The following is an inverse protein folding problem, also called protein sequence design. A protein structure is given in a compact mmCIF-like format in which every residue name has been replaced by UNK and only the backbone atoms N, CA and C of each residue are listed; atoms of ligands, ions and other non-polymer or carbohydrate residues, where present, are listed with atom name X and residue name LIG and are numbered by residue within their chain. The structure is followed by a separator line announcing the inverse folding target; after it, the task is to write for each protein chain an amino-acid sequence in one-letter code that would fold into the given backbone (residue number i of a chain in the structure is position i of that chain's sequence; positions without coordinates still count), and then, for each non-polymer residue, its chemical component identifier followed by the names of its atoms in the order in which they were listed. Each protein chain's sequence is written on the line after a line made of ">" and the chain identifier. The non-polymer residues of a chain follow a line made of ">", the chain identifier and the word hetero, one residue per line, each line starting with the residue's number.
data_IF_987204598044
#
_entry.id   IF_987204598044
#
_cell.length_a   1.000
_cell.length_b   1.000
_cell.length_c   1.000
_cell.angle_alpha   90.00
_cell.angle_beta   90.00
_cell.angle_gamma   90.00
#
_symmetry.space_group_name_H-M   'P 1'
#
loop_
_entity.id
_entity.type
_entity.pdbx_description
1 polymer ?
#
# COMPACT_ATOMS: atom_id res chain seq x y z
N UNK A 1 32.66 0.89 -4.26
CA UNK A 1 31.55 1.52 -3.61
C UNK A 1 31.23 2.35 -5.20
N UNK A 2 29.89 3.01 -5.23
CA UNK A 2 30.02 3.60 -6.11
C UNK A 2 29.68 5.24 -5.79
N UNK A 3 30.52 6.11 -6.33
CA UNK A 3 30.94 6.88 -6.38
C UNK A 3 29.67 8.26 -6.11
N UNK A 4 29.14 7.77 -5.16
CA UNK A 4 27.92 8.77 -4.70
C UNK A 4 28.68 10.36 -3.97
N UNK A 5 28.24 11.44 -4.72
CA UNK A 5 28.75 13.00 -4.20
C UNK A 5 28.22 13.00 -3.07
N UNK A 6 28.55 12.15 -1.99
CA UNK A 6 27.96 12.41 -0.38
C UNK A 6 29.13 13.24 0.72
N UNK A 7 29.32 14.38 0.47
CA UNK A 7 30.37 15.43 0.97
C UNK A 7 29.27 16.78 2.07
N UNK A 8 28.28 17.12 1.58
CA UNK A 8 27.54 17.71 2.20
C UNK A 8 25.70 17.31 2.59
N UNK A 9 25.74 17.61 3.79
CA UNK A 9 24.43 17.43 4.35
C UNK A 9 23.14 17.54 3.20
N UNK A 10 23.01 18.90 2.88
CA UNK A 10 22.19 19.59 2.16
C UNK A 10 21.79 18.72 1.08
N UNK A 11 23.04 18.36 0.40
CA UNK A 11 23.21 18.09 -1.14
C UNK A 11 22.84 16.45 -0.52
N UNK A 12 22.70 15.95 0.18
CA UNK A 12 22.44 14.64 0.55
C UNK A 12 21.12 14.49 0.84
N UNK A 13 20.53 15.40 1.26
CA UNK A 13 19.24 15.42 1.49
C UNK A 13 18.58 15.59 0.24
N UNK A 14 18.88 16.42 -0.76
CA UNK A 14 18.28 16.90 -2.05
C UNK A 14 18.46 15.52 -3.02
N UNK A 15 19.74 14.64 -2.78
CA UNK A 15 20.16 13.36 -3.13
C UNK A 15 18.56 12.34 -2.84
N UNK A 16 19.04 12.32 -1.71
CA UNK A 16 18.16 11.22 -0.73
C UNK A 16 16.46 11.43 -1.50
N UNK A 17 15.72 12.55 -1.47
CA UNK A 17 14.54 13.07 -2.05
C UNK A 17 14.47 12.81 -3.73
N UNK A 18 15.57 13.01 -4.22
CA UNK A 18 15.59 12.88 -5.61
C UNK A 18 15.71 11.05 -6.28
N UNK A 19 16.91 10.46 -5.52
CA UNK A 19 17.26 9.40 -5.54
C UNK A 19 15.20 8.08 -5.25
N UNK A 20 14.86 8.76 -4.35
CA UNK A 20 13.62 7.74 -4.02
C UNK A 20 12.35 8.41 -4.17
N UNK A 21 12.25 9.44 -5.23
CA UNK A 21 11.51 9.52 -5.80
C UNK A 21 10.32 8.57 -6.62
N UNK A 22 9.09 8.30 -6.59
CA UNK A 22 8.34 6.78 -6.87
C UNK A 22 7.10 7.44 -7.68
N UNK A 23 6.70 8.47 -7.97
CA UNK A 23 5.99 9.32 -8.55
C UNK A 23 5.87 10.17 -9.47
N UNK A 24 6.76 9.91 -10.72
CA UNK A 24 7.60 10.79 -11.59
C UNK A 24 8.27 11.90 -11.03
N UNK A 25 8.40 12.12 -9.78
CA UNK A 25 9.15 13.08 -9.72
C UNK A 25 10.99 12.66 -9.48
N UNK A 26 10.83 11.02 -9.39
CA UNK A 26 12.95 10.88 -9.53
C UNK A 26 13.21 10.02 -9.79
N UNK A 27 14.43 9.53 -9.90
CA UNK A 27 14.85 8.19 -10.21
C UNK A 27 14.68 6.72 -9.98
N UNK A 28 13.74 6.78 -8.51
CA UNK A 28 13.54 5.89 -8.27
C UNK A 28 14.66 4.92 -7.83
N UNK A 29 16.34 4.99 -7.68
CA UNK A 29 17.22 4.48 -7.34
C UNK A 29 17.50 4.06 -6.19
N UNK A 30 16.52 3.16 -5.25
CA UNK A 30 15.90 2.19 -4.57
C UNK A 30 17.76 1.78 -3.59
N UNK A 31 18.72 1.95 -4.54
CA UNK A 31 19.96 1.34 -3.90
C UNK A 31 20.99 2.46 -3.54
N UNK A 32 20.95 3.46 -4.11
CA UNK A 32 21.33 4.86 -3.87
C UNK A 32 20.87 5.72 -2.70
N UNK A 33 19.75 5.54 -2.63
CA UNK A 33 18.64 6.11 -1.74
C UNK A 33 18.97 5.39 -0.06
N UNK A 34 19.19 4.41 -0.17
CA UNK A 34 20.01 3.59 1.58
C UNK A 34 21.27 4.26 1.75
N UNK A 35 22.29 3.90 0.11
CA UNK A 35 23.79 4.49 0.74
C UNK A 35 23.58 5.55 1.44
N UNK A 36 22.99 7.12 1.11
CA UNK A 36 22.48 8.39 1.05
C UNK A 36 21.82 8.00 2.89
N UNK A 37 20.87 7.37 2.86
CA UNK A 37 20.22 7.47 4.10
C UNK A 37 20.90 6.94 5.10
N UNK A 38 21.89 6.28 5.12
CA UNK A 38 22.73 5.18 5.89
C UNK A 38 24.14 6.16 6.14
N UNK A 39 24.69 7.04 5.21
CA UNK A 39 25.72 8.26 4.96
C UNK A 39 25.13 9.25 5.91
N UNK A 40 23.99 10.00 5.99
CA UNK A 40 23.10 10.74 6.41
C UNK A 40 23.04 10.35 8.10
N UNK A 41 22.76 9.13 8.11
CA UNK A 41 22.80 8.50 9.79
C UNK A 41 23.51 8.59 10.40
N UNK A 42 25.14 8.65 9.90
CA UNK A 42 26.41 8.08 9.99
C UNK A 42 26.89 9.65 10.68
N UNK A 43 26.80 10.22 9.73
CA UNK A 43 27.05 11.54 10.00
C UNK A 43 26.40 12.80 10.69
N UNK A 44 25.11 12.95 9.97
CA UNK A 44 24.08 13.94 10.60
C UNK A 44 22.75 13.33 10.93
N UNK A 45 23.17 12.58 11.86
CA UNK A 45 21.37 11.92 12.49
C UNK A 45 20.74 12.50 12.91
N UNK A 46 20.82 13.52 13.69
CA UNK A 46 19.35 14.48 13.52
C UNK A 46 18.58 14.85 12.51
N UNK A 47 19.46 15.54 10.87
CA UNK A 47 18.82 15.56 10.17
C UNK A 47 18.42 14.50 9.53
N UNK A 48 19.25 13.82 9.32
CA UNK A 48 17.82 12.13 8.82
C UNK A 48 16.54 12.23 9.27
N UNK A 49 16.70 12.35 10.71
CA UNK A 49 15.48 11.71 11.74
C UNK A 49 14.40 13.01 11.64
N UNK A 50 14.66 14.16 11.57
CA UNK A 50 14.13 15.45 11.42
C UNK A 50 13.13 15.71 9.62
N UNK A 51 14.19 14.83 9.05
CA UNK A 51 13.47 14.75 7.51
C UNK A 51 12.41 13.43 7.32
N UNK A 52 12.09 12.52 8.12
CA UNK A 52 11.91 10.94 7.90
C UNK A 52 10.57 11.08 7.38
N UNK A 53 9.80 12.00 7.76
CA UNK A 53 8.10 12.34 7.08
C UNK A 53 8.47 12.73 5.38
N UNK A 54 9.10 13.28 5.67
CA UNK A 54 9.44 14.05 3.93
C UNK A 54 9.39 12.89 3.25
N UNK A 55 10.81 11.36 3.80
CA UNK A 55 11.10 11.07 2.55
C UNK A 55 9.93 9.77 2.79
N UNK A 56 9.09 9.94 3.67
CA UNK A 56 8.00 8.75 3.79
C UNK A 56 7.00 9.43 2.53
N UNK A 57 6.93 10.65 2.10
CA UNK A 57 5.85 11.22 1.40
C UNK A 57 6.32 11.37 0.07
N UNK A 58 7.82 11.35 -0.51
CA UNK A 58 8.57 11.19 -1.93
C UNK A 58 8.52 9.63 -2.18
N UNK A 59 8.72 8.82 -0.79
CA UNK A 59 9.11 7.62 -1.35
C UNK A 59 7.87 6.54 -0.79
N UNK A 60 8.12 5.72 0.35
CA UNK A 60 6.98 4.94 0.50
C UNK A 60 7.41 4.69 2.31
N UNK A 61 6.27 4.49 3.13
CA UNK A 61 6.76 4.11 4.80
C UNK A 61 7.51 3.18 4.84
N UNK A 62 7.33 1.98 4.16
CA UNK A 62 8.06 0.80 3.99
C UNK A 62 9.69 1.20 4.42
N UNK A 63 10.14 2.15 3.95
CA UNK A 63 11.44 2.73 3.66
C UNK A 63 12.24 3.08 5.10
N UNK A 64 11.05 3.56 6.00
CA UNK A 64 11.71 3.82 7.43
C UNK A 64 12.22 2.64 8.53
N UNK A 65 11.35 1.43 8.45
CA UNK A 65 12.00 0.68 9.01
C UNK A 65 12.79 0.02 8.43
N UNK A 66 13.06 0.03 6.69
CA UNK A 66 14.14 -0.82 6.23
C UNK A 66 15.79 -0.19 6.30
N UNK A 67 15.18 1.32 6.85
CA UNK A 67 16.47 2.01 7.30
C UNK A 67 16.98 1.57 8.18
N UNK A 68 16.64 1.59 9.09
CA UNK A 68 16.95 0.18 10.79
C UNK A 68 17.28 -0.55 10.51
N UNK A 69 16.92 -1.13 9.66
CA UNK A 69 16.92 -2.87 9.25
C UNK A 69 18.76 -2.76 8.73
N UNK A 70 18.58 -1.85 7.84
CA UNK A 70 20.40 -1.72 7.36
C UNK A 70 21.23 -1.14 8.37
N UNK A 71 20.71 -0.55 9.20
CA UNK A 71 21.92 0.00 10.05
C UNK A 71 22.33 -1.38 10.88
N UNK A 72 21.14 -2.02 11.58
CA UNK A 72 21.36 -3.63 12.05
C UNK A 72 21.86 -3.92 10.92
N UNK A 73 22.48 -4.40 9.74
CA UNK A 73 22.76 -5.72 8.85
C UNK A 73 24.06 -5.41 8.55
N UNK A 74 24.59 -3.88 8.83
CA UNK A 74 26.04 -3.06 8.65
C UNK A 74 26.15 -3.72 7.12
N UNK A 75 27.29 -3.10 6.08
CA UNK A 75 27.59 -2.60 4.59
C UNK A 75 27.81 -4.36 4.46
N UNK A 76 28.18 -5.53 5.23
CA UNK A 76 29.13 -6.73 5.19
C UNK A 76 28.11 -7.71 4.03
N UNK A 77 27.35 -7.66 4.84
CA UNK A 77 25.92 -8.58 4.06
C UNK A 77 25.67 -8.58 2.54
N UNK A 78 25.77 -7.88 1.85
CA UNK A 78 25.38 -7.85 0.89
C UNK A 78 26.19 -8.59 -0.19
N UNK A 79 27.38 -8.48 -0.27
CA UNK A 79 28.24 -9.53 -0.54
C UNK A 79 28.09 -10.76 -0.20
N UNK A 80 27.67 -10.97 1.26
CA UNK A 80 27.23 -12.62 1.04
C UNK A 80 25.75 -13.44 0.48
N UNK A 81 24.89 -12.25 0.82
CA UNK A 81 23.19 -12.49 -0.10
C UNK A 81 23.83 -12.80 -1.66
N UNK A 82 24.43 -11.97 -2.00
CA UNK A 82 25.05 -12.28 -3.77
C UNK A 82 25.45 -13.52 -4.21
N UNK A 83 26.37 -13.76 -2.82
CA UNK A 83 27.23 -15.10 -3.09
C UNK A 83 26.45 -16.07 -2.98
N UNK A 84 25.46 -16.29 -1.75
CA UNK A 84 24.13 -17.02 -1.30
C UNK A 84 23.30 -17.28 -1.90
N UNK A 85 22.75 -16.32 -2.54
CA UNK A 85 21.61 -16.50 -3.90
C UNK A 85 22.30 -17.09 -5.08
N UNK A 86 23.61 -16.62 -6.15
CA UNK A 86 24.24 -17.46 -6.64
C UNK A 86 24.55 -18.45 -6.59
N UNK A 87 25.01 -19.41 -5.55
CA UNK A 87 25.14 -20.40 -5.14
C UNK A 87 23.84 -21.46 -5.07
N UNK A 88 22.94 -21.00 -4.17
CA UNK A 88 21.18 -21.33 -4.37
C UNK A 88 20.81 -21.68 -5.91
N UNK A 89 21.18 -21.06 -6.68
CA UNK A 89 20.71 -20.69 -8.05
C UNK A 89 21.21 -22.00 -8.86
N UNK A 90 22.35 -21.84 -8.46
CA UNK A 90 23.22 -22.84 -8.80
C UNK A 90 23.24 -24.71 -8.41
N UNK A 91 22.72 -24.61 -7.08
CA UNK A 91 21.80 -25.80 -6.55
C UNK A 91 20.83 -26.28 -6.83
N UNK A 92 19.95 -25.13 -7.43
CA UNK A 92 18.63 -25.24 -7.68
C UNK A 92 18.36 -26.03 -9.19
N UNK A 93 19.65 -25.35 -9.89
CA UNK A 93 19.54 -25.87 -11.01
C UNK A 93 20.16 -27.70 -11.37
N UNK A 94 20.98 -27.80 -10.45
CA UNK A 94 21.66 -29.06 -10.57
C UNK A 94 20.89 -30.18 -9.87
N UNK A 95 19.54 -29.67 -8.81
CA UNK A 95 18.93 -30.42 -8.26
C UNK A 95 17.80 -30.90 -9.75
N UNK A 96 17.38 -29.69 -10.24
CA UNK A 96 15.83 -29.56 -11.65
C UNK A 96 17.07 -31.16 -12.24
N UNK A 97 18.20 -31.08 -12.81
CA UNK A 97 18.46 -31.73 -13.68
C UNK A 97 18.94 -33.37 -12.99
N UNK A 98 18.89 -33.51 -11.92
CA UNK A 98 18.88 -34.75 -11.38
C UNK A 98 17.14 -35.49 -11.01
N UNK A 99 16.18 -34.51 -10.77
CA UNK A 99 15.17 -34.57 -10.99
C UNK A 99 14.42 -35.37 -12.56
N UNK A 100 15.29 -35.14 -13.31
CA UNK A 100 14.51 -34.95 -14.46
C UNK A 100 15.03 -37.06 -15.40
N UNK A 101 15.58 -37.73 -14.17
CA UNK A 101 16.13 -38.73 -14.79
C UNK A 101 15.20 -39.87 -14.06
N UNK A 102 14.23 -39.68 -12.82
CA UNK A 102 13.66 -40.27 -12.48
C UNK A 102 11.79 -40.40 -12.86
N UNK A 103 11.45 -41.56 -12.96
CA UNK A 103 10.05 -41.86 -13.26
C UNK A 103 9.07 -40.62 -12.23
N UNK A 104 7.71 -40.54 -13.18
CA UNK A 104 6.97 -38.97 -11.95
C UNK A 104 6.45 -40.04 -10.53
N UNK A 105 5.51 -41.42 -10.50
CA UNK A 105 5.02 -41.85 -9.58
C UNK A 105 5.71 -41.75 -8.35
N UNK A 106 7.24 -42.80 -8.62
CA UNK A 106 8.15 -42.68 -7.45
C UNK A 106 8.54 -41.16 -6.76
N UNK A 107 8.16 -40.12 -7.42
CA UNK A 107 8.49 -38.75 -7.03
C UNK A 107 7.40 -37.90 -6.41
N UNK A 108 5.81 -38.30 -6.50
CA UNK A 108 4.82 -37.48 -5.78
C UNK A 108 4.92 -37.94 -3.76
N UNK A 109 5.17 -39.64 -3.48
CA UNK A 109 4.87 -39.87 -2.58
C UNK A 109 6.02 -39.56 -1.34
N UNK A 110 7.44 -39.82 -1.76
CA UNK A 110 8.66 -39.08 -1.08
C UNK A 110 9.01 -37.66 -0.48
N UNK A 111 8.14 -37.06 -2.13
CA UNK A 111 8.22 -35.58 -1.87
C UNK A 111 7.61 -35.07 -0.90
N UNK A 112 6.17 -35.59 -0.43
CA UNK A 112 5.37 -34.84 0.28
C UNK A 112 6.09 -35.11 2.20
N UNK A 113 6.25 -36.31 2.32
CA UNK A 113 6.97 -35.84 4.05
C UNK A 113 8.35 -35.02 3.83
N UNK A 114 9.21 -35.14 2.39
CA UNK A 114 10.33 -34.74 2.33
C UNK A 114 10.25 -33.05 2.38
N UNK A 115 9.00 -32.73 1.47
CA UNK A 115 8.78 -31.25 1.64
C UNK A 115 7.91 -30.29 2.90
N UNK A 116 7.65 -31.99 3.22
CA UNK A 116 6.96 -30.87 5.20
C UNK A 116 7.81 -31.27 6.32
N UNK A 117 9.01 -31.94 6.01
CA UNK A 117 9.95 -32.11 6.87
C UNK A 117 11.19 -30.76 6.48
N UNK A 118 11.33 -30.22 5.09
CA UNK A 118 12.14 -28.94 4.73
C UNK A 118 11.18 -27.57 5.28
N UNK A 119 10.49 -27.89 5.03
CA UNK A 119 9.29 -26.70 5.62
C UNK A 119 9.30 -26.49 6.89
N UNK A 120 9.37 -27.53 8.19
CA UNK A 120 9.74 -27.44 9.52
C UNK A 120 10.93 -27.13 9.80
N UNK A 121 12.05 -27.63 9.13
CA UNK A 121 13.20 -27.16 9.40
C UNK A 121 13.24 -25.67 8.61
N UNK A 122 12.80 -25.15 7.97
CA UNK A 122 12.78 -23.99 7.46
C UNK A 122 11.87 -22.73 8.21
N UNK A 123 10.96 -22.84 8.98
CA UNK A 123 10.53 -22.70 10.10
C UNK A 123 11.31 -22.55 11.01
N UNK A 124 12.12 -23.12 11.87
CA UNK A 124 12.28 -23.23 12.73
C UNK A 124 14.01 -22.42 12.65
N UNK A 125 14.53 -22.51 11.59
CA UNK A 125 15.60 -21.58 11.04
C UNK A 125 14.95 -20.35 11.19
N UNK A 126 13.65 -20.44 10.30
CA UNK A 126 13.82 -18.69 9.96
C UNK A 126 13.10 -18.03 11.69
N UNK A 127 12.72 -18.68 13.25
CA UNK A 127 12.38 -18.22 14.05
C UNK A 127 13.39 -18.18 14.64
N UNK A 128 14.24 -19.05 14.33
CA UNK A 128 16.00 -18.42 15.45
C UNK A 128 16.88 -17.66 14.77
N UNK A 129 16.38 -17.23 13.13
CA UNK A 129 16.87 -16.08 13.08
C UNK A 129 16.26 -14.96 13.36
N UNK A 130 15.04 -15.05 13.04
CA UNK A 130 13.95 -13.48 13.49
C UNK A 130 14.30 -13.18 15.04
N UNK A 131 14.62 -14.34 16.21
CA UNK A 131 15.04 -14.14 17.49
C UNK A 131 16.16 -13.52 17.67
N UNK A 132 17.50 -14.34 16.78
CA UNK A 132 18.70 -13.44 16.62
C UNK A 132 19.06 -11.78 16.19
N UNK A 133 17.84 -11.88 15.18
CA UNK A 133 17.76 -9.87 14.62
C UNK A 133 17.17 -9.37 15.63
N UNK A 134 16.33 -10.10 16.15
CA UNK A 134 15.01 -8.77 17.73
C UNK A 134 16.26 -9.25 18.99
N UNK A 135 17.23 -9.48 19.02
CA UNK A 135 18.10 -10.38 19.65
C UNK A 135 19.00 -8.75 19.54
N UNK A 136 19.85 -8.55 18.50
CA UNK A 136 20.63 -7.22 17.72
C UNK A 136 20.25 -6.35 18.07
N UNK A 137 18.84 -5.91 17.47
CA UNK A 137 18.27 -5.04 17.65
C UNK A 137 18.05 -4.08 18.83
N UNK A 138 17.49 -4.59 19.81
CA UNK A 138 17.35 -4.73 20.89
C UNK A 138 18.81 -3.89 21.69
N UNK A 139 19.94 -4.67 21.46
CA UNK A 139 21.15 -4.41 22.21
C UNK A 139 21.81 -3.31 21.42
N UNK A 140 21.39 -3.15 20.45
CA UNK A 140 21.66 -2.05 19.62
C UNK A 140 20.47 -0.66 19.85
N UNK A 141 19.36 -0.77 20.78
CA UNK A 141 18.49 0.43 21.05
C UNK A 141 18.67 0.82 22.28
N UNK A 142 19.35 -0.44 22.62
CA UNK A 142 20.37 -0.14 24.53
C UNK A 142 21.31 1.02 24.27
N UNK A 143 22.31 0.75 23.24
CA UNK A 143 23.54 0.97 23.79
C UNK A 143 23.70 2.38 22.28
N UNK A 144 23.33 2.68 21.48
CA UNK A 144 23.16 3.51 20.68
C UNK A 144 22.33 4.48 20.45
N UNK A 145 22.53 5.70 21.11
CA UNK A 145 21.65 6.82 21.18
C UNK A 145 21.25 7.32 19.88
N UNK A 146 21.70 7.45 19.06
CA UNK A 146 21.22 7.82 17.38
C UNK A 146 20.14 6.71 16.74
N UNK A 147 20.45 5.50 17.03
CA UNK A 147 19.59 4.38 16.98
C UNK A 147 18.48 4.49 17.33
N UNK A 148 18.56 4.76 18.85
CA UNK A 148 17.14 4.93 19.63
C UNK A 148 16.01 5.54 19.01
N UNK A 149 16.78 7.03 19.20
CA UNK A 149 16.50 8.32 18.47
C UNK A 149 15.59 7.94 16.78
N UNK A 150 16.46 7.74 16.22
CA UNK A 150 15.95 7.24 15.02
C UNK A 150 14.32 6.20 15.11
N UNK A 151 14.60 5.22 15.83
CA UNK A 151 13.65 3.95 15.97
C UNK A 151 12.63 4.75 16.78
N UNK A 152 12.61 5.56 17.28
CA UNK A 152 11.48 6.42 18.20
C UNK A 152 10.83 7.13 17.20
N UNK A 153 11.60 7.96 16.42
CA UNK A 153 11.02 9.12 15.65
C UNK A 153 9.97 8.21 14.60
N UNK A 154 10.61 7.27 14.13
CA UNK A 154 9.88 6.37 13.09
C UNK A 154 8.89 6.10 14.16
N UNK A 155 8.38 5.41 15.17
CA UNK A 155 7.30 4.68 15.36
C UNK A 155 6.08 6.21 15.98
N UNK A 156 7.33 7.29 15.97
CA UNK A 156 6.23 8.52 16.38
C UNK A 156 5.52 9.00 15.10
N UNK A 157 5.79 8.88 13.50
CA UNK A 157 5.99 8.89 12.75
C UNK A 157 4.32 8.25 12.18
N UNK A 158 4.74 7.32 12.51
CA UNK A 158 3.57 5.24 12.33
C UNK A 158 2.18 6.13 13.16
N UNK A 159 2.38 6.26 14.46
CA UNK A 159 1.49 5.97 15.27
C UNK A 159 0.58 7.90 14.70
N UNK A 160 1.19 8.71 14.34
CA UNK A 160 0.65 9.87 14.21
C UNK A 160 0.10 10.00 12.24
N UNK A 161 0.53 9.07 11.63
CA UNK A 161 -0.41 8.61 10.64
C UNK A 161 -1.40 7.89 10.59
N UNK A 162 -1.69 6.50 11.41
CA UNK A 162 -2.59 5.70 12.07
C UNK A 162 -2.91 6.55 12.77
N UNK A 163 -3.32 7.52 13.36
CA UNK A 163 -3.97 8.19 14.18
C UNK A 163 -4.95 8.79 13.24
N UNK A 164 -3.97 9.40 12.29
CA UNK A 164 -4.69 11.00 11.35
C UNK A 164 -5.34 9.64 10.37
N UNK A 165 -4.87 8.66 9.69
CA UNK A 165 -6.13 7.36 8.94
C UNK A 165 -7.25 6.68 9.29
N UNK A 166 -7.08 6.62 10.99
CA UNK A 166 -8.56 6.50 11.58
C UNK A 166 -9.46 7.63 11.70
N UNK A 167 -8.77 8.70 12.00
CA UNK A 167 -9.81 9.84 11.69
C UNK A 167 -10.29 9.93 10.45
N UNK A 168 -9.69 10.23 9.23
CA UNK A 168 -10.11 9.95 7.14
C UNK A 168 -11.17 8.73 7.75
N UNK A 169 -10.69 7.58 8.22
CA UNK A 169 -11.43 6.33 8.07
C UNK A 169 -13.17 6.58 8.77
N UNK A 170 -12.92 7.06 9.99
CA UNK A 170 -14.38 7.73 10.79
C UNK A 170 -15.40 8.80 10.15
N UNK A 171 -14.83 9.59 9.03
CA UNK A 171 -15.06 10.77 8.57
C UNK A 171 -15.07 10.30 7.19
N UNK A 172 -15.22 9.14 7.05
CA UNK A 172 -15.64 8.46 5.24
C UNK A 172 -14.65 9.06 4.65
N UNK A 173 -13.59 9.76 4.52
CA UNK A 173 -12.06 10.10 4.12
C UNK A 173 -11.21 9.43 3.36
N UNK A 174 -11.97 8.17 2.99
CA UNK A 174 -10.97 7.33 2.36
C UNK A 174 -9.77 7.28 1.21
N UNK A 175 -9.86 8.36 0.87
CA UNK A 175 -8.78 9.38 -0.55
C UNK A 175 -7.74 10.00 0.33
N UNK A 176 -7.88 10.61 1.48
CA UNK A 176 -6.86 10.71 2.67
C UNK A 176 -6.13 9.75 3.32
N UNK A 177 -6.26 8.14 3.66
CA UNK A 177 -5.71 7.59 4.04
C UNK A 177 -4.52 6.88 3.54
N UNK A 178 -3.39 6.89 4.65
CA UNK A 178 -2.18 6.94 3.42
C UNK A 178 -1.91 5.09 3.97
N UNK A 179 -0.54 5.02 3.29
CA UNK A 179 -0.18 3.14 2.72
C UNK A 179 0.35 3.19 4.43
N UNK A 180 0.52 4.06 5.46
CA UNK A 180 1.17 3.55 6.53
C UNK A 180 0.67 2.46 7.57
N UNK A 181 -0.50 2.07 7.66
CA UNK A 181 -1.06 0.84 8.18
C UNK A 181 -0.60 -0.37 7.10
N UNK A 182 -0.25 -0.91 6.00
CA UNK A 182 0.55 -1.40 4.81
C UNK A 182 1.74 -1.11 5.16
N UNK A 183 2.72 -0.90 5.74
CA UNK A 183 3.73 -0.95 6.03
C UNK A 183 4.15 -0.93 7.66
N UNK A 184 3.07 -0.78 8.33
CA UNK A 184 3.27 -1.06 9.69
C UNK A 184 3.70 -2.42 10.24
N UNK A 185 4.74 -2.34 11.06
CA UNK A 185 5.27 -3.67 11.55
C UNK A 185 4.64 -4.55 12.48
N UNK A 186 4.48 -6.12 12.01
CA UNK A 186 3.71 -6.81 12.66
C UNK A 186 4.10 -7.53 13.73
N UNK A 187 3.19 -7.70 14.75
CA UNK A 187 3.72 -8.35 15.95
C UNK A 187 4.50 -9.75 15.18
N UNK A 188 5.26 -10.30 16.56
CA UNK A 188 6.23 -11.46 16.26
C UNK A 188 7.13 -11.10 15.15
N UNK A 189 7.62 -9.97 13.99
CA UNK A 189 8.50 -9.93 13.48
C UNK A 189 10.24 -9.34 14.12
N UNK A 190 11.14 -8.97 13.32
CA UNK A 190 12.45 -8.73 14.34
C UNK A 190 12.37 -7.10 14.70
N UNK A 191 10.82 -6.43 13.94
CA UNK A 191 10.55 -4.88 14.45
C UNK A 191 9.30 -4.77 15.34
N UNK A 192 9.81 -5.97 16.28
CA UNK A 192 8.06 -6.06 17.32
C UNK A 192 8.40 -4.91 18.35
N UNK A 193 9.33 -4.63 18.29
CA UNK A 193 9.34 -3.47 19.61
C UNK A 193 9.05 -2.00 18.59
N UNK A 194 9.04 -1.96 17.65
CA UNK A 194 8.81 -0.45 17.10
C UNK A 194 7.08 -0.94 16.84
N UNK A 195 6.59 -1.83 17.01
CA UNK A 195 4.97 -2.47 16.77
C UNK A 195 4.02 -1.80 18.44
N UNK A 196 5.44 -2.37 19.09
CA UNK A 196 5.43 -2.34 20.73
C UNK A 196 4.91 -0.39 20.92
N UNK A 197 6.00 -0.12 20.14
CA UNK A 197 6.55 1.37 20.19
C UNK A 197 5.48 2.24 19.70
N UNK A 198 4.80 2.24 18.58
CA UNK A 198 3.79 2.91 17.94
C UNK A 198 2.33 2.59 18.29
N UNK A 199 2.31 0.98 19.34
CA UNK A 199 0.99 0.89 20.69
C UNK A 199 0.91 1.69 21.32
N UNK A 200 2.46 1.71 21.86
CA UNK A 200 1.85 2.86 23.17
C UNK A 200 1.59 4.13 22.90
N UNK A 201 2.11 4.37 21.94
CA UNK A 201 1.72 6.08 21.47
C UNK A 201 0.68 6.15 20.81
N UNK A 202 0.02 5.36 20.55
CA UNK A 202 -1.36 5.23 20.29
C UNK A 202 -2.72 5.36 21.39
N UNK A 203 -2.18 4.18 22.62
CA UNK A 203 -2.92 4.30 23.39
C UNK A 203 -2.19 4.23 24.93
N UNK A 204 -1.83 5.24 24.81
CA UNK A 204 -1.04 5.91 26.39
C UNK A 204 -1.67 5.03 27.52
N UNK A 205 -1.03 5.21 28.47
CA UNK A 205 -1.45 5.01 30.05
C UNK A 205 -2.72 6.08 30.80
N UNK A 206 -2.37 7.24 29.92
CA UNK A 206 -2.98 8.61 30.52
C UNK A 206 -4.38 8.35 30.29
N UNK A 207 -4.67 7.65 29.02
CA UNK A 207 -6.22 7.62 28.14
C UNK A 207 -6.96 6.72 28.82
N UNK A 208 -6.17 5.45 29.12
CA UNK A 208 -7.27 4.06 29.45
C UNK A 208 -6.44 3.48 31.33
N UNK A 209 -7.29 3.96 32.17
CA UNK A 209 -7.66 3.55 33.34
C UNK A 209 -7.63 1.95 33.18
N UNK A 210 -8.08 1.60 32.64
CA UNK A 210 -7.63 -0.11 32.27
C UNK A 210 -6.08 -0.37 32.62
N UNK A 211 -5.08 -0.27 32.16
CA UNK A 211 -3.91 -0.35 32.04
C UNK A 211 -2.84 0.46 33.15
N UNK A 212 -3.63 0.82 34.59
CA UNK A 212 -2.81 1.16 35.37
C UNK A 212 -2.43 0.19 36.52
N UNK A 213 -3.30 -0.79 36.47
CA UNK A 213 -2.66 -2.02 37.29
C UNK A 213 -2.11 -3.07 36.29
N UNK A 214 -2.27 -3.22 35.39
CA UNK A 214 -1.20 -4.05 34.34
C UNK A 214 -0.16 -4.56 34.82
N UNK A 215 0.58 -5.55 34.87
CA UNK A 215 2.51 -5.50 34.36
C UNK A 215 2.50 -5.26 32.87
N UNK A 216 3.84 -4.99 33.08
CA UNK A 216 4.32 -4.53 31.96
C UNK A 216 4.01 -5.63 30.49
N UNK A 217 4.51 -6.30 31.18
CA UNK A 217 4.57 -7.51 29.86
C UNK A 217 3.06 -7.42 29.19
N UNK A 218 2.07 -7.72 30.02
CA UNK A 218 1.05 -7.93 29.57
C UNK A 218 0.34 -6.55 28.98
N UNK A 219 0.81 -5.53 29.56
CA UNK A 219 0.30 -4.06 28.87
C UNK A 219 0.70 -4.28 27.32
N UNK A 220 2.35 -4.29 27.41
CA UNK A 220 2.61 -4.33 25.74
C UNK A 220 1.85 -5.25 25.06
N UNK A 221 1.66 -6.19 25.71
CA UNK A 221 0.52 -7.56 24.54
C UNK A 221 -0.87 -6.64 24.41
N UNK A 222 -1.71 -5.95 24.92
CA UNK A 222 -3.07 -5.79 25.34
C UNK A 222 -2.83 -4.56 24.43
N UNK A 223 -2.16 -3.46 24.30
CA UNK A 223 -1.61 -2.44 23.64
C UNK A 223 -1.50 -2.79 21.66
N UNK A 224 -0.56 -4.21 21.60
CA UNK A 224 -0.03 -4.58 20.62
C UNK A 224 -1.51 -5.63 19.59
N UNK A 225 -2.44 -6.14 20.80
CA UNK A 225 -3.47 -6.38 20.31
C UNK A 225 -4.51 -5.54 19.49
N UNK A 226 -4.67 -4.29 20.90
CA UNK A 226 -5.68 -3.55 20.34
C UNK A 226 -5.02 -2.56 18.96
N UNK A 227 -3.83 -2.15 18.84
CA UNK A 227 -3.39 -1.75 17.40
C UNK A 227 -4.28 -2.84 15.95
N UNK A 228 -3.57 -3.72 16.65
CA UNK A 228 -4.17 -4.78 15.31
C UNK A 228 -5.70 -5.13 15.52
N UNK A 229 -6.37 -4.82 15.93
CA UNK A 229 -7.87 -5.05 16.00
C UNK A 229 -8.35 -3.95 15.49
N UNK A 230 -8.14 -2.25 16.42
CA UNK A 230 -8.72 -1.12 16.36
C UNK A 230 -8.66 -0.56 15.38
N UNK A 231 -7.10 -0.84 15.12
CA UNK A 231 -6.48 0.28 13.90
C UNK A 231 -5.81 -1.03 12.25
N UNK A 232 -5.26 -1.82 13.02
CA UNK A 232 -4.49 -2.02 11.46
C UNK A 232 -5.65 -2.82 10.31
N UNK A 233 -6.77 -4.06 11.15
CA UNK A 233 -7.39 -4.55 10.46
C UNK A 233 -8.76 -3.60 9.47
N UNK A 234 -8.97 -2.68 10.16
CA UNK A 234 -10.02 -1.99 9.78
C UNK A 234 -9.64 -1.18 8.67
N UNK A 235 -8.38 -0.54 8.78
CA UNK A 235 -7.11 0.26 7.65
C UNK A 235 -7.02 -0.88 6.46
N UNK A 236 -6.62 -2.25 6.96
CA UNK A 236 -6.13 -2.84 5.67
C UNK A 236 -7.21 -3.23 4.81
N UNK A 237 -8.85 -3.57 5.56
CA UNK A 237 -10.19 -4.01 4.79
C UNK A 237 -10.13 -2.58 3.65
N UNK A 238 -10.31 -1.36 3.95
CA UNK A 238 -10.54 -0.14 3.31
C UNK A 238 -9.24 0.20 2.01
N UNK A 239 -8.12 -0.21 2.80
CA UNK A 239 -7.08 -0.34 1.72
C UNK A 239 -6.65 -1.24 0.47
N UNK A 240 -7.18 -2.31 0.82
CA UNK A 240 -7.47 -3.24 -0.10
C UNK A 240 -8.63 -3.07 -0.95
N UNK A 241 -9.77 -2.61 -0.96
CA UNK A 241 -10.63 -2.47 -1.41
C UNK A 241 -10.79 -1.18 -2.35
N UNK A 242 -9.13 -0.33 -1.99
CA UNK A 242 -9.14 0.84 -2.91
C UNK A 242 -8.32 0.16 -4.05
N UNK A 243 -7.14 -0.97 -3.50
CA UNK A 243 -6.59 -1.64 -4.66
C UNK A 243 -7.59 -2.17 -5.73
N UNK A 244 -8.10 -2.72 -5.13
CA UNK A 244 -9.22 -3.77 -5.86
C UNK A 244 -10.15 -2.88 -6.97
N UNK A 245 -10.42 -1.60 -6.72
CA UNK A 245 -11.38 -0.94 -6.69
C UNK A 245 -10.51 -0.01 -8.14
N UNK A 246 -9.15 -0.07 -7.76
CA UNK A 246 -8.29 0.97 -8.77
C UNK A 246 -7.71 -0.22 -10.16
N UNK A 247 -7.42 -1.83 -9.81
CA UNK A 247 -7.62 -2.45 -10.58
C UNK A 247 -8.62 -2.85 -11.40
N UNK A 248 -9.96 -2.56 -10.72
CA UNK A 248 -11.36 -2.99 -11.62
C UNK A 248 -11.18 -1.78 -12.48
N UNK A 249 -11.15 -0.51 -12.28
CA UNK A 249 -11.03 0.90 -13.45
C UNK A 249 -10.35 0.13 -14.30
N UNK A 250 -8.87 0.01 -14.07
CA UNK A 250 -8.03 -0.14 -15.15
C UNK A 250 -8.40 -1.68 -16.22
N UNK A 251 -9.09 -2.56 -15.54
CA UNK A 251 -9.22 -3.74 -16.25
C UNK A 251 -10.85 -3.08 -17.34
N UNK A 252 -11.34 -2.43 -16.88
CA UNK A 252 -12.55 -1.40 -17.62
C UNK A 252 -11.98 -0.60 -18.52
N UNK A 253 -11.04 -0.02 -18.64
CA UNK A 253 -10.22 0.81 -19.12
C UNK A 253 -10.07 0.22 -19.89
N UNK A 254 -9.26 -1.05 -19.91
CA UNK A 254 -8.41 -2.25 -21.21
C UNK A 254 -9.49 -2.95 -21.52
N UNK A 255 -10.66 -2.83 -21.25
CA UNK A 255 -11.48 -3.66 -22.06
C UNK A 255 -11.56 -4.75 -21.28
N UNK A 256 -11.03 -5.26 -20.27
CA UNK A 256 -11.00 -6.60 -19.68
C UNK A 256 -12.35 -6.86 -19.07
N UNK A 257 -12.92 -6.09 -18.38
CA UNK A 257 -13.98 -6.04 -17.58
C UNK A 257 -14.70 -5.00 -17.92
N UNK A 258 -16.28 -5.60 -17.69
CA UNK A 258 -17.61 -5.07 -18.30
C UNK A 258 -17.94 -4.17 -16.64
N UNK A 259 -18.77 -2.83 -17.17
CA UNK A 259 -19.03 -2.11 -15.74
C UNK A 259 -20.74 -3.04 -16.29
N UNK A 260 -21.31 -3.14 -15.34
CA UNK A 260 -23.24 -2.80 -15.42
C UNK A 260 -23.59 -2.10 -15.75
N UNK A 261 -24.53 -1.78 -17.04
CA UNK A 261 -24.84 -1.00 -17.48
C UNK A 261 -26.68 -0.21 -16.45
N UNK A 262 -26.83 -1.59 -16.00
CA UNK A 262 -28.29 -1.60 -15.12
C UNK A 262 -28.23 -1.59 -13.61
N UNK A 263 -26.85 -0.64 -13.33
CA UNK A 263 -26.82 -0.96 -11.66
C UNK A 263 -27.39 0.60 -11.34
N UNK A 264 -27.35 2.03 -12.30
CA UNK A 264 -28.01 3.35 -12.15
C UNK A 264 -28.69 3.64 -12.95
N UNK A 265 -29.78 4.76 -13.18
CA UNK A 265 -30.53 5.09 -14.01
C UNK A 265 -29.97 5.95 -14.78
N UNK A 266 -30.24 6.56 -15.90
CA UNK A 266 -29.92 7.57 -17.02
C UNK A 266 -29.21 8.88 -16.02
N UNK A 267 -30.32 9.00 -15.13
CA UNK A 267 -30.11 10.34 -14.09
C UNK A 267 -29.33 10.50 -13.35
N UNK A 268 -29.37 9.51 -12.61
CA UNK A 268 -28.64 8.86 -11.52
C UNK A 268 -26.88 9.11 -11.82
N UNK A 269 -26.78 8.61 -13.23
CA UNK A 269 -25.49 8.76 -13.91
C UNK A 269 -25.25 10.00 -14.23
N UNK A 270 -26.05 11.28 -14.60
CA UNK A 270 -25.71 12.30 -15.13
C UNK A 270 -25.47 12.61 -13.66
N UNK A 271 -25.88 12.79 -12.66
CA UNK A 271 -26.10 13.74 -11.53
C UNK A 271 -24.65 12.79 -10.91
N UNK A 272 -23.91 11.84 -11.05
CA UNK A 272 -22.86 11.70 -10.54
C UNK A 272 -21.55 12.43 -11.10
N UNK A 273 -21.83 13.08 -12.50
CA UNK A 273 -20.76 14.26 -12.54
C UNK A 273 -20.45 14.91 -11.93
N UNK A 274 -21.80 15.92 -10.92
CA UNK A 274 -21.50 16.37 -10.36
C UNK A 274 -20.52 16.32 -9.14
N UNK A 275 -20.55 15.26 -8.50
CA UNK A 275 -18.95 14.50 -7.80
C UNK A 275 -17.85 14.78 -8.21
N UNK A 276 -17.18 15.94 -7.91
CA UNK A 276 -15.56 16.20 -9.36
C UNK A 276 -14.67 14.59 -9.66
N UNK A 277 -15.14 13.53 -8.86
CA UNK A 277 -14.28 12.60 -9.09
C UNK A 277 -15.02 10.95 -9.81
N UNK A 278 -16.27 11.51 -9.90
CA UNK A 278 -17.35 10.28 -10.42
C UNK A 278 -17.28 10.53 -11.92
N UNK A 279 -17.24 11.39 -12.71
CA UNK A 279 -17.12 11.57 -14.17
C UNK A 279 -16.38 10.47 -15.12
N UNK A 280 -15.15 9.91 -14.76
CA UNK A 280 -14.64 8.91 -15.65
C UNK A 280 -15.52 7.65 -15.75
N UNK A 281 -16.09 6.97 -14.02
CA UNK A 281 -16.99 5.92 -14.42
C UNK A 281 -18.27 6.46 -14.56
N UNK A 282 -18.83 7.67 -14.54
CA UNK A 282 -20.09 7.84 -15.09
C UNK A 282 -20.26 7.86 -16.68
N UNK A 283 -18.92 8.09 -17.34
CA UNK A 283 -18.78 8.00 -18.90
C UNK A 283 -18.62 6.88 -19.23
N UNK A 284 -17.99 5.81 -18.44
CA UNK A 284 -17.95 4.80 -18.98
C UNK A 284 -19.26 3.70 -18.67
N UNK A 285 -20.32 4.12 -17.92
CA UNK A 285 -21.37 3.44 -17.45
C UNK A 285 -22.44 4.37 -18.78
N UNK A 286 -22.49 5.35 -19.03
CA UNK A 286 -22.81 5.98 -20.02
C UNK A 286 -22.76 5.30 -21.12
N UNK A 287 -21.50 4.97 -21.87
CA UNK A 287 -21.18 4.83 -22.74
C UNK A 287 -21.34 2.96 -23.12
N UNK A 288 -21.61 2.32 -22.06
CA UNK A 288 -21.94 1.04 -21.87
C UNK A 288 -23.41 0.90 -22.17
N UNK A 289 -24.22 1.79 -21.50
CA UNK A 289 -25.59 1.82 -21.72
C UNK A 289 -25.99 2.31 -22.88
N UNK A 290 -25.46 3.31 -23.56
CA UNK A 290 -25.62 3.67 -24.91
C UNK A 290 -25.41 2.75 -25.54
N UNK A 291 -24.37 1.57 -25.95
CA UNK A 291 -23.86 0.86 -26.72
C UNK A 291 -24.99 -0.52 -26.84
N UNK A 292 -25.47 -0.85 -24.87
CA UNK A 292 -26.40 -2.10 -25.07
C UNK A 292 -27.81 -1.42 -25.54
N UNK A 293 -27.99 -0.30 -25.56
CA UNK A 293 -29.56 -0.06 -26.45
C UNK A 293 -29.29 0.32 -27.68
N UNK A 294 -28.05 0.43 -28.06
CA UNK A 294 -27.80 0.44 -29.89
C UNK A 294 -27.73 -0.78 -30.32
N UNK A 295 -27.23 -1.41 -29.77
CA UNK A 295 -27.29 -3.09 -30.16
C UNK A 295 -28.68 -3.89 -30.09
N UNK A 296 -29.55 -3.37 -29.44
CA UNK A 296 -30.82 -3.51 -29.35
C UNK A 296 -32.06 -2.99 -30.81
N UNK A 297 -31.41 -2.05 -31.02
CA UNK A 297 -31.72 -1.03 -32.15
C UNK A 297 -32.92 -0.17 -31.96
N UNK A 298 -33.15 0.33 -30.60
CA UNK A 298 -34.79 0.89 -30.64
C UNK A 298 -34.19 2.46 -30.25
N UNK A 299 -35.23 3.47 -30.54
CA UNK A 299 -35.07 4.83 -30.57
C UNK A 299 -33.90 5.50 -31.67
N UNK A 300 -33.81 4.73 -32.84
CA UNK A 300 -33.18 5.25 -33.86
C UNK A 300 -33.60 6.34 -34.93
N UNK A 301 -35.03 6.44 -35.01
CA UNK A 301 -35.55 7.83 -35.46
C UNK A 301 -36.38 8.37 -34.48
N UNK A 302 -35.61 9.14 -33.34
CA UNK A 302 -36.47 9.77 -32.41
C UNK A 302 -35.61 11.28 -32.26
N UNK A 303 -36.63 12.59 -32.26
CA UNK A 303 -36.00 13.68 -31.42
C UNK A 303 -36.66 13.90 -29.87
N UNK A 304 -35.64 14.40 -28.96
CA UNK A 304 -36.15 14.17 -27.98
C UNK A 304 -36.84 15.78 -27.80
N UNK A 305 -37.63 16.26 -27.46
CA UNK A 305 -38.06 17.60 -26.82
C UNK A 305 -38.50 17.18 -25.58
N UNK A 306 -37.02 18.84 -24.96
CA UNK A 306 -37.31 18.65 -23.20
C UNK A 306 -37.63 19.81 -22.72
N UNK A 307 -38.39 19.14 -21.71
CA UNK A 307 -39.31 20.19 -20.81
C UNK A 307 -38.39 20.69 -19.70
N UNK A 308 -37.59 22.39 -19.88
CA UNK A 308 -36.40 22.46 -19.32
C UNK A 308 -37.11 23.70 -18.05
N UNK A 309 -38.21 23.94 -17.92
CA UNK A 309 -39.34 25.08 -17.10
C UNK A 309 -39.06 24.91 -16.05
N UNK A 310 -39.33 26.33 -14.96
CA UNK A 310 -39.09 26.24 -14.05
C UNK A 310 -39.48 25.36 -12.92
N UNK A 311 -40.76 24.50 -13.24
CA UNK A 311 -41.63 23.93 -12.64
C UNK A 311 -41.55 22.50 -12.69
N UNK A 312 -40.28 22.16 -13.66
CA UNK A 312 -39.40 20.93 -13.27
C UNK A 312 -38.52 20.68 -12.60
N UNK A 313 -37.98 21.77 -11.67
CA UNK A 313 -36.78 21.98 -10.74
C UNK A 313 -36.53 20.78 -9.93
N UNK A 314 -35.18 20.01 -10.05
CA UNK A 314 -34.82 18.86 -9.37
C UNK A 314 -34.79 17.77 -10.07
N UNK A 315 -35.18 16.58 -9.71
CA UNK A 315 -35.27 15.38 -10.36
C UNK A 315 -36.18 15.26 -11.45
N UNK A 316 -37.82 15.57 -11.85
CA UNK A 316 -37.98 15.55 -12.95
C UNK A 316 -37.02 16.24 -14.29
N UNK A 317 -36.88 17.61 -14.13
CA UNK A 317 -35.55 18.58 -14.59
C UNK A 317 -33.95 16.95 -15.36
N UNK A 318 -33.70 16.79 -14.09
CA UNK A 318 -33.01 15.54 -14.18
C UNK A 318 -33.10 14.23 -14.99
N UNK A 319 -33.89 13.82 -14.84
CA UNK A 319 -34.71 12.47 -15.47
C UNK A 319 -34.81 13.52 -17.34
N UNK A 320 -35.58 14.41 -17.20
CA UNK A 320 -35.73 15.00 -18.33
C UNK A 320 -34.34 14.90 -19.81
N UNK A 321 -33.63 15.78 -19.48
CA UNK A 321 -31.97 15.98 -19.22
C UNK A 321 -31.14 14.90 -19.29
N UNK A 322 -31.34 13.72 -18.75
CA UNK A 322 -30.61 12.51 -19.19
C UNK A 322 -31.24 11.78 -20.27
N UNK A 323 -32.99 11.33 -20.61
CA UNK A 323 -33.37 11.18 -21.66
C UNK A 323 -32.97 11.52 -22.76
N UNK A 324 -33.02 12.83 -23.13
CA UNK A 324 -32.97 13.94 -23.58
C UNK A 324 -31.40 13.43 -24.38
N UNK A 325 -30.38 13.73 -23.64
CA UNK A 325 -29.07 13.02 -24.25
C UNK A 325 -29.33 11.65 -24.53
N UNK A 326 -29.72 10.71 -24.38
CA UNK A 326 -29.81 9.56 -24.37
C UNK A 326 -30.11 9.36 -26.14
N UNK A 327 -31.43 9.41 -26.18
CA UNK A 327 -32.53 9.64 -26.99
C UNK A 327 -31.28 10.19 -28.32
N UNK A 328 -30.42 11.57 -28.11
CA UNK A 328 -29.33 12.04 -29.35
C UNK A 328 -28.65 11.45 -29.47
N UNK A 329 -27.85 10.25 -28.59
CA UNK A 329 -27.01 9.04 -29.08
C UNK A 329 -27.26 7.99 -29.41
N UNK A 330 -28.59 8.17 -28.82
CA UNK A 330 -29.06 6.60 -29.85
C UNK A 330 -29.57 6.82 -31.16
N UNK A 331 -29.73 7.95 -31.63
CA UNK A 331 -30.59 8.05 -33.03
C UNK A 331 -29.31 8.30 -33.84
N UNK A 332 -30.09 7.94 -35.14
CA UNK A 332 -28.74 7.58 -36.06
C UNK A 332 -29.48 9.16 -37.28
N UNK A 333 -28.40 9.11 -38.17
CA UNK A 333 -28.80 10.80 -39.32
C UNK A 333 -30.25 10.51 -39.35
N UNK A 334 -31.44 11.62 -39.86
CA UNK A 334 -30.64 13.18 -39.55
C UNK A 334 -30.33 13.71 -38.26
N UNK A 335 -30.71 13.01 -37.34
CA UNK A 335 -31.13 13.20 -35.87
C UNK A 335 -30.04 13.16 -34.67
N UNK A 336 -28.97 12.16 -35.21
CA UNK A 336 -28.10 11.91 -34.38
C UNK A 336 -27.31 12.93 -33.77
N UNK A 337 -27.33 13.13 -32.81
CA UNK A 337 -26.50 14.14 -31.98
C UNK A 337 -27.27 15.87 -31.70
N UNK A 338 -28.41 15.83 -32.26
CA UNK A 338 -29.70 16.80 -32.21
C UNK A 338 -30.73 16.72 -31.08
#
# INVERSE_FOLDING_TARGET
>A
MSDLPLHNQLTTLKLICNLRGVRGIGKSDKKNFYTAALWLHKHHPKTLVCNLDIFADFGYFKDLPKILYRILKGPDKRVHEMKSRKRHKKEVERKRNLRARVPRDKRVEANLEKVKEEREKTRDLRKKTEVAKAKKAFKRYTRDPDYRFLHDQISTIFANRLKSDIQCLNSSEFKNISLAAKWCPSIDSSFDKICENIARRLFSLEDYIEYQDIEEAHYAYRVRDRLRKEVLVPLHKVLELLERFKEYHENVKLGKATIAAGALLPHEIIVSLKDGDGGQVAELQWARLVDDLKKKGILRNCIAVCDVSSSMNGIPMEVCVALGLLISELSEDPWKGK
#
